data_IF_111388490271
#
_entry.id   IF_111388490271
#
_cell.length_a   1.000
_cell.length_b   1.000
_cell.length_c   1.000
_cell.angle_alpha   90.00
_cell.angle_beta   90.00
_cell.angle_gamma   90.00
#
_symmetry.space_group_name_H-M   'P 1'
#
loop_
_entity.id
_entity.type
_entity.pdbx_description
1 polymer ?
#
# COMPACT_ATOMS: atom_id res chain seq x y z
N UNK A 1 -6.00 -54.68 -37.38
CA UNK A 1 -5.27 -55.51 -36.25
C UNK A 1 -4.26 -54.82 -35.86
N UNK A 2 -4.05 -55.42 -34.45
CA UNK A 2 -2.87 -55.15 -33.64
C UNK A 2 -2.77 -54.09 -32.68
N UNK A 3 -3.40 -53.97 -31.32
CA UNK A 3 -3.28 -54.29 -30.41
C UNK A 3 -1.55 -53.93 -29.87
N UNK A 4 -1.63 -52.81 -28.70
CA UNK A 4 -1.04 -53.67 -27.40
C UNK A 4 -1.81 -52.69 -25.93
N UNK A 5 -2.67 -52.80 -25.42
CA UNK A 5 -2.73 -52.66 -24.17
C UNK A 5 -1.42 -52.35 -22.88
N UNK A 6 -0.94 -51.41 -22.33
CA UNK A 6 0.13 -51.79 -21.26
C UNK A 6 -0.79 -50.98 -19.91
N UNK A 7 -1.12 -52.03 -19.19
CA UNK A 7 -1.44 -51.23 -17.73
C UNK A 7 -0.01 -51.06 -16.75
N UNK A 8 -0.23 -50.31 -16.31
CA UNK A 8 0.89 -50.30 -15.06
C UNK A 8 0.19 -50.09 -13.56
N UNK A 9 0.19 -50.76 -12.60
CA UNK A 9 -0.19 -50.81 -11.42
C UNK A 9 1.03 -50.28 -10.40
N UNK A 10 0.45 -49.08 -9.88
CA UNK A 10 0.97 -48.38 -8.91
C UNK A 10 1.23 -48.93 -7.46
N UNK A 11 1.63 -49.20 -6.85
CA UNK A 11 2.09 -49.88 -5.56
C UNK A 11 1.92 -49.00 -4.60
N UNK A 12 0.96 -49.22 -3.70
CA UNK A 12 0.50 -48.38 -2.29
C UNK A 12 1.84 -48.39 -1.52
N UNK A 13 2.80 -47.92 -1.01
CA UNK A 13 3.28 -47.48 0.32
C UNK A 13 2.85 -46.87 1.58
N UNK A 14 2.34 -47.58 2.27
CA UNK A 14 1.62 -47.56 3.63
C UNK A 14 2.50 -46.89 4.92
N UNK A 15 3.04 -45.58 5.02
CA UNK A 15 3.90 -44.65 5.89
C UNK A 15 3.39 -44.63 6.96
N UNK A 16 3.43 -45.60 8.18
CA UNK A 16 3.05 -45.10 9.55
C UNK A 16 4.04 -44.34 10.27
N UNK A 17 3.03 -43.48 10.52
CA UNK A 17 3.87 -41.85 11.47
C UNK A 17 3.56 -42.55 12.99
N UNK A 18 4.56 -42.41 13.60
CA UNK A 18 4.63 -42.75 14.82
C UNK A 18 4.44 -41.13 15.79
N UNK A 19 3.29 -40.81 16.34
CA UNK A 19 3.28 -39.67 17.26
C UNK A 19 3.73 -39.63 18.21
N UNK A 20 4.52 -38.58 18.40
CA UNK A 20 5.24 -38.51 19.55
C UNK A 20 4.93 -36.99 20.27
N UNK A 21 3.75 -37.80 21.49
CA UNK A 21 3.47 -36.47 22.10
C UNK A 21 4.32 -35.57 22.68
N UNK A 22 4.59 -34.42 22.32
CA UNK A 22 5.25 -33.32 23.00
C UNK A 22 4.20 -32.93 24.12
N UNK A 23 4.96 -32.88 25.28
CA UNK A 23 4.25 -32.24 26.80
C UNK A 23 4.30 -31.09 26.53
N UNK A 24 3.99 -30.00 26.45
CA UNK A 24 3.87 -28.76 26.69
C UNK A 24 4.07 -28.36 28.48
N UNK A 25 5.04 -27.91 28.96
CA UNK A 25 4.82 -27.47 30.30
C UNK A 25 4.62 -25.94 30.18
N UNK A 26 3.54 -25.92 31.00
CA UNK A 26 3.25 -24.13 30.87
C UNK A 26 3.79 -23.61 31.92
N UNK A 27 4.65 -22.62 31.45
CA UNK A 27 5.36 -21.80 32.89
C UNK A 27 4.29 -20.55 33.03
N UNK A 28 3.96 -20.28 34.63
CA UNK A 28 3.32 -19.50 35.24
C UNK A 28 3.75 -18.12 34.74
N UNK A 29 3.15 -17.30 34.30
CA UNK A 29 2.79 -16.42 33.64
C UNK A 29 3.46 -14.94 34.57
N UNK A 30 4.69 -14.19 34.83
CA UNK A 30 4.69 -13.05 36.47
C UNK A 30 3.40 -12.17 36.54
N UNK A 31 2.84 -12.66 37.47
CA UNK A 31 1.74 -11.06 38.17
C UNK A 31 2.91 -9.93 37.83
N UNK A 32 2.16 -9.15 37.11
CA UNK A 32 2.71 -8.12 37.56
C UNK A 32 2.22 -7.07 38.74
N UNK A 33 2.56 -6.72 39.59
CA UNK A 33 2.40 -6.08 40.65
C UNK A 33 2.34 -4.47 39.89
N UNK A 34 0.94 -3.92 40.22
CA UNK A 34 0.91 -2.26 39.43
C UNK A 34 1.36 -1.70 41.02
N UNK A 35 2.58 -1.36 40.45
CA UNK A 35 2.93 -0.56 41.87
C UNK A 35 2.29 1.14 41.49
N UNK A 36 1.47 1.14 42.83
CA UNK A 36 0.78 3.02 42.50
C UNK A 36 1.94 3.79 42.81
N UNK A 37 1.91 4.93 42.00
CA UNK A 37 2.59 5.97 42.38
C UNK A 37 2.24 6.46 43.83
N UNK A 38 3.06 7.39 44.69
CA UNK A 38 2.47 7.85 45.84
C UNK A 38 1.77 9.32 45.54
N UNK A 39 0.61 9.82 45.53
CA UNK A 39 0.18 11.05 45.48
C UNK A 39 0.82 12.17 46.27
N UNK A 40 1.61 12.96 45.35
CA UNK A 40 1.94 13.89 46.09
C UNK A 40 1.11 15.19 47.09
N UNK A 41 1.36 15.42 48.08
CA UNK A 41 0.63 16.14 48.92
C UNK A 41 0.11 17.52 47.89
N UNK A 42 -1.03 17.79 48.56
CA UNK A 42 -1.85 19.37 47.97
C UNK A 42 -1.19 20.52 48.88
N UNK A 43 -0.94 21.39 48.11
CA UNK A 43 -0.26 22.92 49.40
C UNK A 43 -1.42 23.19 50.02
N UNK A 44 -1.84 23.96 51.58
CA UNK A 44 -2.62 23.65 51.96
C UNK A 44 -3.52 25.05 51.07
N UNK A 45 -4.99 25.57 50.73
CA UNK A 45 -5.29 26.13 50.41
C UNK A 45 -5.45 27.86 51.66
N UNK A 46 -5.08 29.16 50.42
CA UNK A 46 -4.57 30.26 51.39
C UNK A 46 -6.08 31.00 51.51
N UNK A 47 -7.22 31.16 51.65
CA UNK A 47 -8.35 32.59 51.86
C UNK A 47 -8.06 33.54 51.46
N UNK A 48 -7.80 33.91 50.56
CA UNK A 48 -7.67 35.62 50.60
C UNK A 48 -9.27 36.27 49.91
N UNK A 49 -9.42 36.68 50.59
CA UNK A 49 -11.05 37.69 50.23
C UNK A 49 -10.34 38.50 49.34
N UNK A 50 -11.49 38.78 48.57
CA UNK A 50 -11.38 39.94 47.48
C UNK A 50 -12.38 41.01 47.99
N UNK A 51 -11.31 42.55 48.11
CA UNK A 51 -12.18 43.69 48.26
C UNK A 51 -13.01 43.46 46.71
N UNK A 52 -14.38 44.28 46.79
CA UNK A 52 -15.42 44.98 46.32
C UNK A 52 -14.28 45.92 45.65
N UNK A 53 -14.28 46.43 44.61
CA UNK A 53 -14.08 48.13 44.23
C UNK A 53 -14.86 47.46 43.02
N UNK A 54 -16.18 48.73 43.15
CA UNK A 54 -17.17 49.37 42.22
C UNK A 54 -16.41 50.50 42.21
N UNK A 55 -15.82 51.09 41.49
CA UNK A 55 -15.72 52.64 40.96
C UNK A 55 -15.27 52.77 39.52
N UNK A 56 -15.94 53.78 38.64
CA UNK A 56 -15.75 53.56 37.54
C UNK A 56 -14.55 54.36 36.78
N UNK A 57 -13.44 53.68 36.48
CA UNK A 57 -13.08 54.32 35.83
C UNK A 57 -13.22 54.60 33.97
N UNK A 58 -13.31 55.78 33.08
CA UNK A 58 -13.26 56.03 31.88
C UNK A 58 -12.89 54.81 30.90
N UNK A 59 -13.44 54.53 29.52
CA UNK A 59 -12.95 53.39 28.80
C UNK A 59 -11.36 53.57 28.22
N UNK A 60 -10.72 52.95 28.46
CA UNK A 60 -9.55 53.62 27.48
C UNK A 60 -9.67 53.14 26.38
N UNK A 61 -9.28 54.13 25.52
CA UNK A 61 -9.35 53.66 23.94
C UNK A 61 -7.83 52.58 23.63
N UNK A 62 -8.53 51.55 22.77
CA UNK A 62 -8.12 50.25 22.74
C UNK A 62 -7.05 50.62 21.60
N UNK A 63 -5.68 49.63 21.70
CA UNK A 63 -4.90 49.84 21.46
C UNK A 63 -4.85 49.32 20.06
N UNK A 64 -4.27 50.38 18.82
CA UNK A 64 -4.52 49.75 17.15
C UNK A 64 -3.82 48.82 17.10
N UNK A 65 -3.99 47.61 16.92
CA UNK A 65 -3.15 46.07 16.03
C UNK A 65 -3.56 44.75 17.09
N UNK A 66 -4.44 44.41 17.47
CA UNK A 66 -4.96 43.03 18.21
C UNK A 66 -5.15 42.79 16.32
N UNK A 67 -4.16 41.98 16.23
CA UNK A 67 -4.87 41.01 14.81
C UNK A 67 -5.67 40.08 15.52
N UNK A 68 -6.87 39.88 14.73
CA UNK A 68 -7.55 38.37 14.92
C UNK A 68 -6.95 37.57 15.33
N UNK A 69 -7.36 36.67 16.17
CA UNK A 69 -6.54 35.47 16.34
C UNK A 69 -6.32 34.82 15.48
N UNK A 70 -5.20 33.81 15.28
CA UNK A 70 -5.07 33.38 14.21
C UNK A 70 -5.25 31.87 14.38
N UNK A 71 -6.07 31.44 13.82
CA UNK A 71 -7.02 30.06 13.49
C UNK A 71 -5.84 29.51 14.00
N UNK A 72 -5.79 28.21 14.85
CA UNK A 72 -4.81 27.26 15.41
C UNK A 72 -4.26 26.63 13.48
N UNK A 73 -2.84 26.29 13.35
CA UNK A 73 -2.43 25.92 12.52
C UNK A 73 -3.61 24.25 12.41
N UNK A 74 -4.47 24.89 11.12
CA UNK A 74 -5.27 23.61 10.96
C UNK A 74 -4.34 22.24 10.39
N UNK A 75 -4.28 21.22 11.35
CA UNK A 75 -3.73 19.89 11.11
C UNK A 75 -3.89 20.05 9.26
N UNK A 76 -2.64 19.79 8.89
CA UNK A 76 -2.54 19.78 7.62
C UNK A 76 -3.11 18.39 6.78
N UNK A 77 -4.56 18.69 6.52
CA UNK A 77 -5.56 18.07 5.31
C UNK A 77 -4.35 17.69 4.76
N UNK A 78 -3.97 16.23 5.11
CA UNK A 78 -3.82 14.93 3.87
C UNK A 78 -4.94 15.12 3.33
N UNK A 79 -4.12 16.38 1.70
CA UNK A 79 -5.09 16.34 0.83
C UNK A 79 -6.41 15.84 0.24
N UNK A 80 -7.35 16.33 -0.18
CA UNK A 80 -8.66 15.17 -0.31
C UNK A 80 -7.97 14.43 -0.83
N UNK A 81 -8.56 12.98 -0.43
CA UNK A 81 -8.54 11.97 -1.18
C UNK A 81 -8.73 11.83 -2.72
N UNK A 82 -8.11 12.76 -4.04
CA UNK A 82 -8.93 13.15 -4.84
C UNK A 82 -9.59 11.99 -5.76
N UNK A 83 -11.25 12.23 -5.51
CA UNK A 83 -11.79 11.23 -6.43
C UNK A 83 -13.46 10.79 -5.44
N UNK A 84 -14.01 10.62 -6.50
CA UNK A 84 -15.59 10.26 -5.89
C UNK A 84 -15.38 9.02 -5.19
N UNK A 85 -16.01 8.64 -3.49
CA UNK A 85 -16.59 7.29 -3.15
C UNK A 85 -16.60 6.90 -3.66
N UNK A 86 -16.47 5.56 -3.86
CA UNK A 86 -16.49 4.81 -4.94
C UNK A 86 -16.41 2.92 -4.02
N UNK A 87 -17.30 1.93 -4.42
CA UNK A 87 -17.06 0.50 -3.74
C UNK A 87 -16.96 -0.13 -5.08
N UNK A 88 -16.39 -1.16 -5.01
CA UNK A 88 -15.87 -2.14 -5.83
C UNK A 88 -16.00 -3.60 -5.24
N UNK A 89 -16.85 -4.60 -5.80
CA UNK A 89 -16.87 -6.42 -5.14
C UNK A 89 -16.36 -6.86 -6.25
N UNK A 90 -15.82 -8.21 -6.03
CA UNK A 90 -15.09 -8.82 -7.21
C UNK A 90 -14.40 -9.91 -6.46
N UNK A 91 -14.10 -11.10 -7.43
CA UNK A 91 -12.31 -12.31 -7.05
C UNK A 91 -11.70 -11.32 -7.56
N UNK A 92 -10.72 -11.74 -6.34
CA UNK A 92 -9.09 -11.13 -6.08
C UNK A 92 -8.67 -12.46 -7.94
N UNK A 93 -8.32 -11.39 -8.68
CA UNK A 93 -7.68 -12.12 -9.86
C UNK A 93 -6.17 -12.59 -9.54
N UNK A 94 -5.04 -11.15 -8.68
CA UNK A 94 -3.78 -11.63 -8.22
C UNK A 94 -3.83 -9.91 -7.45
N UNK A 95 -2.51 -10.17 -6.85
CA UNK A 95 -1.68 -9.00 -6.36
C UNK A 95 -0.71 -8.62 -6.96
N UNK A 96 -0.25 -7.36 -6.93
CA UNK A 96 0.22 -6.32 -7.76
C UNK A 96 1.37 -5.91 -6.41
N UNK A 97 2.55 -6.17 -7.43
CA UNK A 97 3.92 -5.42 -6.44
C UNK A 97 4.28 -4.11 -7.31
N UNK A 98 4.86 -3.27 -6.30
CA UNK A 98 5.74 -2.12 -6.46
C UNK A 98 7.17 -2.50 -6.86
N UNK A 99 8.04 -1.99 -7.87
CA UNK A 99 9.52 -2.01 -7.82
C UNK A 99 10.58 -2.64 -6.30
N UNK A 100 10.32 -2.34 -5.50
CA UNK A 100 10.99 -2.91 -4.14
C UNK A 100 10.65 -3.87 -3.64
N UNK A 101 9.34 -4.48 -4.18
CA UNK A 101 8.44 -5.75 -4.14
C UNK A 101 7.42 -5.89 -2.92
N UNK A 102 6.94 -4.71 -2.55
CA UNK A 102 6.24 -4.80 -1.87
C UNK A 102 4.76 -4.75 -2.09
N UNK A 103 3.41 -5.14 -2.26
CA UNK A 103 2.15 -5.54 -2.17
C UNK A 103 1.48 -4.23 -2.26
N UNK A 104 1.08 -3.69 -3.32
CA UNK A 104 0.79 -2.26 -3.31
C UNK A 104 -0.39 -2.12 -3.91
N UNK A 105 -1.25 -3.71 -4.39
CA UNK A 105 -2.34 -3.20 -5.31
C UNK A 105 -2.72 -4.88 -5.30
N UNK A 106 -4.19 -4.86 -5.60
CA UNK A 106 -4.86 -6.15 -6.02
C UNK A 106 -5.38 -5.80 -7.99
N UNK A 107 -5.48 -7.05 -8.71
CA UNK A 107 -6.50 -7.15 -9.80
C UNK A 107 -7.56 -8.20 -9.01
N UNK A 108 -8.67 -7.34 -9.58
CA UNK A 108 -10.13 -7.99 -9.89
C UNK A 108 -10.40 -8.58 -10.76
N UNK A 109 -11.67 -10.14 -11.16
CA UNK A 109 -11.52 -10.91 -12.14
C UNK A 109 -12.08 -9.99 -13.27
N UNK A 110 -13.19 -8.74 -12.66
CA UNK A 110 -12.94 -7.62 -13.96
C UNK A 110 -12.60 -6.71 -14.45
N UNK A 111 -10.69 -6.54 -13.97
CA UNK A 111 -9.68 -6.06 -14.41
C UNK A 111 -10.21 -4.85 -13.13
N UNK A 112 -10.81 -4.99 -12.56
CA UNK A 112 -10.69 -3.29 -11.68
C UNK A 112 -9.22 -3.40 -10.93
N UNK A 113 -8.60 -2.10 -10.95
CA UNK A 113 -7.22 -2.03 -10.38
C UNK A 113 -7.57 -1.62 -9.17
N UNK A 114 -7.13 -2.16 -8.22
CA UNK A 114 -7.35 -1.93 -6.72
C UNK A 114 -6.29 -1.64 -6.28
N UNK A 115 -5.51 0.22 -5.86
CA UNK A 115 -4.39 0.24 -5.00
C UNK A 115 -4.29 0.55 -3.82
N UNK A 116 -3.80 0.11 -2.67
CA UNK A 116 -3.46 0.70 -1.51
C UNK A 116 -2.07 0.52 -0.94
N UNK A 117 -1.96 1.98 0.13
CA UNK A 117 -0.28 2.28 0.26
C UNK A 117 0.52 0.77 0.58
N UNK A 118 1.55 0.44 0.33
CA UNK A 118 2.50 -0.48 0.56
C UNK A 118 2.69 -0.91 1.85
N UNK A 119 2.01 0.25 3.27
CA UNK A 119 2.64 -0.73 4.40
C UNK A 119 1.09 -1.50 5.13
N UNK A 120 0.39 -1.23 4.26
CA UNK A 120 -0.62 -1.95 4.44
C UNK A 120 -1.36 -3.89 3.33
N UNK A 121 -0.05 -3.60 2.36
CA UNK A 121 -0.31 -4.70 1.48
C UNK A 121 0.22 -6.06 2.12
N UNK A 122 0.76 -6.17 3.21
CA UNK A 122 1.34 -7.33 3.92
C UNK A 122 0.37 -7.78 4.72
N UNK A 123 -0.82 -6.77 5.01
CA UNK A 123 -1.28 -7.41 6.16
C UNK A 123 -2.49 -7.61 5.15
N UNK A 124 -3.35 -7.11 4.08
CA UNK A 124 -3.77 -7.74 2.96
C UNK A 124 -3.53 -9.07 2.65
N UNK A 125 -1.84 -9.21 2.11
CA UNK A 125 -1.98 -10.42 1.25
C UNK A 125 -1.74 -11.21 2.42
N UNK A 126 -1.46 -11.28 3.69
CA UNK A 126 -2.00 -12.42 4.90
C UNK A 126 -3.26 -12.77 5.07
N UNK A 127 -4.12 -11.68 4.94
CA UNK A 127 -5.55 -11.70 5.22
C UNK A 127 -6.00 -12.54 4.06
N UNK A 128 -5.89 -12.22 2.79
CA UNK A 128 -6.70 -12.63 1.72
C UNK A 128 -5.78 -13.56 1.13
N UNK A 129 -6.09 -13.79 -0.38
CA UNK A 129 -5.47 -14.62 -1.74
C UNK A 129 -6.09 -14.38 -2.54
N UNK A 130 -5.84 -14.51 -3.74
CA UNK A 130 -6.39 -15.02 -5.13
C UNK A 130 -7.12 -15.80 -5.30
N UNK A 131 -8.46 -15.51 -5.82
CA UNK A 131 -9.54 -16.04 -5.76
C UNK A 131 -10.85 -16.07 -4.34
N UNK A 132 -10.02 -15.44 -3.45
CA UNK A 132 -11.26 -14.86 -2.28
C UNK A 132 -12.20 -13.70 -3.21
N UNK A 133 -13.53 -13.86 -2.68
CA UNK A 133 -14.14 -12.40 -3.12
C UNK A 133 -14.28 -10.93 -2.12
N UNK A 134 -13.76 -9.75 -2.06
CA UNK A 134 -13.55 -8.62 -1.96
C UNK A 134 -14.76 -7.88 -2.12
N UNK A 135 -14.89 -6.95 -0.99
CA UNK A 135 -15.97 -5.82 -1.03
C UNK A 135 -14.84 -4.58 -0.36
N UNK A 136 -14.28 -3.92 -1.79
CA UNK A 136 -13.83 -2.96 -1.45
C UNK A 136 -14.52 -1.09 -1.25
N UNK A 137 -13.89 -0.45 -0.39
CA UNK A 137 -14.73 0.98 -0.30
C UNK A 137 -13.13 1.66 -0.38
N UNK A 138 -13.34 2.89 -0.80
CA UNK A 138 -12.27 3.59 -1.16
C UNK A 138 -13.09 4.87 -2.07
N UNK A 139 -12.17 5.29 -3.18
CA UNK A 139 -12.38 6.71 -3.89
C UNK A 139 -11.53 6.28 -5.70
N UNK A 140 -12.29 6.63 -6.24
CA UNK A 140 -11.93 6.15 -7.41
C UNK A 140 -10.88 7.49 -8.16
N UNK A 141 -9.76 7.45 -8.57
CA UNK A 141 -9.10 7.95 -9.23
C UNK A 141 -9.24 8.37 -10.63
N UNK A 142 -9.20 9.40 -10.95
CA UNK A 142 -9.75 9.77 -12.14
C UNK A 142 -8.05 9.86 -13.23
N UNK A 143 -7.72 9.77 -14.48
CA UNK A 143 -9.01 9.72 -15.33
C UNK A 143 -9.06 7.90 -15.20
N UNK A 144 -8.00 7.02 -14.86
CA UNK A 144 -8.45 5.44 -15.17
C UNK A 144 -9.13 4.73 -14.01
N UNK A 145 -9.98 5.40 -13.43
CA UNK A 145 -11.13 4.57 -12.69
C UNK A 145 -10.72 3.48 -11.72
N UNK A 146 -8.96 3.63 -11.34
CA UNK A 146 -8.45 2.56 -10.32
C UNK A 146 -9.22 3.24 -9.24
N UNK A 147 -9.13 1.90 -8.12
CA UNK A 147 -10.21 2.46 -6.73
C UNK A 147 -8.85 2.37 -5.78
N UNK A 148 -8.63 3.43 -5.48
CA UNK A 148 -7.73 3.30 -4.17
C UNK A 148 -8.69 3.20 -2.78
N UNK A 149 -8.28 2.09 -2.21
CA UNK A 149 -9.18 0.96 -0.88
C UNK A 149 -8.98 2.29 0.41
N UNK A 150 -9.39 2.45 0.73
CA UNK A 150 -9.58 2.93 2.42
C UNK A 150 -9.99 1.82 3.53
N UNK A 151 -11.03 1.14 2.72
CA UNK A 151 -11.39 -0.72 3.52
C UNK A 151 -11.45 -1.67 2.68
N UNK A 152 -10.66 -2.88 2.77
CA UNK A 152 -10.75 -3.97 1.88
C UNK A 152 -11.31 -4.85 2.68
N UNK A 153 -12.66 -6.09 2.39
CA UNK A 153 -13.02 -6.69 3.37
C UNK A 153 -13.55 -8.53 2.79
N UNK A 154 -12.58 -9.23 3.15
CA UNK A 154 -12.74 -10.59 2.35
C UNK A 154 -14.60 -11.07 3.00
N UNK A 155 -15.29 -11.14 2.15
CA UNK A 155 -16.58 -11.47 2.14
C UNK A 155 -16.98 -12.60 2.84
N UNK A 156 -16.42 -14.03 2.56
CA UNK A 156 -16.04 -15.40 3.14
C UNK A 156 -16.01 -15.33 4.48
N UNK A 157 -14.90 -14.68 4.76
CA UNK A 157 -13.81 -14.46 6.27
C UNK A 157 -14.41 -13.45 7.33
N UNK A 158 -15.07 -12.44 6.27
CA UNK A 158 -15.55 -11.50 7.49
C UNK A 158 -14.32 -10.59 7.79
N UNK A 159 -12.78 -10.99 7.35
CA UNK A 159 -12.06 -10.11 7.96
C UNK A 159 -11.38 -8.75 6.70
N UNK A 160 -11.25 -8.24 7.65
CA UNK A 160 -11.08 -6.87 6.69
C UNK A 160 -9.88 -6.41 7.19
N UNK A 161 -9.30 -5.23 6.35
CA UNK A 161 -7.81 -4.64 6.57
C UNK A 161 -8.36 -3.02 5.68
N UNK A 162 -8.04 -2.07 7.09
CA UNK A 162 -8.09 -0.72 6.36
C UNK A 162 -6.99 -0.04 6.53
N UNK A 163 -6.94 1.13 5.50
CA UNK A 163 -6.18 2.17 5.30
C UNK A 163 -5.56 3.09 6.33
N UNK A 164 -5.46 2.56 7.74
CA UNK A 164 -4.40 3.21 8.86
C UNK A 164 -3.24 3.97 8.54
N UNK A 165 -3.23 5.01 9.41
CA UNK A 165 -1.53 5.51 8.92
C UNK A 165 -0.46 4.85 9.72
N UNK A 166 0.63 4.49 9.14
CA UNK A 166 1.77 3.85 9.85
C UNK A 166 1.67 4.56 11.23
N UNK A 167 2.16 3.51 12.65
CA UNK A 167 1.97 4.21 13.70
C UNK A 167 3.30 5.27 13.48
N UNK A 168 3.48 6.40 14.45
CA UNK A 168 4.42 7.33 14.16
C UNK A 168 5.66 6.55 14.86
N UNK A 169 6.22 5.64 15.36
CA UNK A 169 7.12 4.90 15.54
C UNK A 169 7.59 3.79 14.59
N UNK A 170 7.03 3.98 13.20
CA UNK A 170 6.88 2.83 12.35
C UNK A 170 8.65 3.36 11.58
N UNK A 171 9.45 2.38 11.67
CA UNK A 171 11.15 2.38 11.22
C UNK A 171 10.93 2.22 9.62
N UNK A 172 11.26 3.63 8.75
CA UNK A 172 11.38 3.37 7.26
C UNK A 172 12.53 2.79 6.83
N UNK A 173 12.79 2.07 6.13
CA UNK A 173 14.64 1.78 5.86
C UNK A 173 15.04 3.13 5.76
N UNK A 174 15.92 3.03 6.03
CA UNK A 174 17.10 4.16 5.89
C UNK A 174 16.97 4.70 4.09
N UNK A 175 17.09 5.45 3.68
CA UNK A 175 17.58 5.88 2.09
C UNK A 175 18.57 4.88 1.82
N UNK A 176 20.07 4.60 2.59
CA UNK A 176 20.65 4.08 1.36
C UNK A 176 20.30 2.41 1.78
N UNK A 177 19.01 1.80 2.15
CA UNK A 177 19.10 0.35 1.54
C UNK A 177 17.78 0.38 0.79
N UNK A 178 17.31 2.15 0.52
CA UNK A 178 16.67 1.68 -0.85
C UNK A 178 16.94 0.98 -2.45
N UNK A 179 16.19 0.23 -2.21
CA UNK A 179 16.82 -0.44 -3.96
C UNK A 179 17.96 -1.95 -3.93
N UNK A 180 18.17 -2.10 -2.46
CA UNK A 180 18.88 -3.27 -1.85
C UNK A 180 17.79 -4.19 -2.62
N UNK A 181 18.66 -5.30 -3.39
CA UNK A 181 18.18 -6.70 -3.95
C UNK A 181 16.77 -6.23 -5.02
N UNK A 182 17.06 -5.00 -5.31
CA UNK A 182 16.81 -5.04 -7.22
C UNK A 182 17.40 -5.74 -8.00
N UNK A 183 16.93 -6.35 -8.95
CA UNK A 183 17.63 -7.06 -9.52
C UNK A 183 17.32 -6.39 -11.25
N UNK A 184 18.54 -6.49 -12.23
CA UNK A 184 17.77 -6.34 -13.83
C UNK A 184 16.85 -6.70 -14.05
N UNK A 185 15.80 -6.36 -14.68
CA UNK A 185 14.68 -7.08 -15.69
C UNK A 185 14.63 -6.73 -16.51
N UNK A 186 13.84 -7.76 -17.79
CA UNK A 186 12.99 -7.39 -19.06
C UNK A 186 11.96 -8.11 -18.94
N UNK A 187 11.14 -7.24 -19.28
CA UNK A 187 9.45 -7.31 -19.40
C UNK A 187 9.28 -6.90 -20.79
N UNK A 188 8.48 -7.94 -22.12
CA UNK A 188 7.86 -7.80 -23.06
C UNK A 188 5.97 -8.70 -22.47
N UNK A 189 5.41 -7.56 -23.21
CA UNK A 189 3.79 -8.09 -23.10
C UNK A 189 3.01 -6.74 -23.48
N UNK A 190 1.95 -7.46 -23.37
CA UNK A 190 0.95 -6.59 -24.23
C UNK A 190 0.26 -5.56 -22.65
N UNK A 191 0.03 -4.29 -22.84
CA UNK A 191 -0.60 -3.75 -21.98
C UNK A 191 -2.01 -3.57 -21.71
N UNK A 192 -2.34 -4.16 -20.29
CA UNK A 192 -3.43 -4.15 -19.85
C UNK A 192 -4.35 -2.91 -20.06
N UNK A 193 -3.39 -2.34 -19.43
CA UNK A 193 -3.75 -0.65 -18.37
C UNK A 193 -2.73 -0.18 -17.87
N UNK A 194 -3.21 1.41 -18.16
CA UNK A 194 -2.15 2.58 -17.80
C UNK A 194 -2.38 2.38 -16.31
N UNK A 195 -1.39 2.67 -15.59
CA UNK A 195 -1.74 3.33 -14.03
C UNK A 195 -1.18 4.80 -14.01
N UNK A 196 -1.50 5.25 -13.04
CA UNK A 196 -1.16 6.27 -12.55
C UNK A 196 -1.37 6.68 -11.27
N UNK A 197 0.17 8.06 -11.46
CA UNK A 197 0.15 8.61 -10.01
C UNK A 197 -0.68 9.05 -8.98
N UNK A 198 -0.44 9.31 -7.75
CA UNK A 198 -1.81 9.88 -6.92
C UNK A 198 -2.23 11.15 -7.47
N UNK A 199 -1.71 11.72 -8.09
CA UNK A 199 -1.77 13.33 -9.05
C UNK A 199 -2.80 12.67 -10.15
N UNK A 200 -2.78 12.08 -10.45
CA UNK A 200 -4.00 11.41 -12.11
C UNK A 200 -2.55 11.64 -13.14
N UNK A 201 -1.60 11.68 -13.40
CA UNK A 201 -0.42 11.88 -14.22
C UNK A 201 -0.52 10.20 -14.45
N UNK A 202 0.25 9.70 -15.89
CA UNK A 202 0.42 8.37 -16.25
C UNK A 202 2.07 8.10 -15.61
N UNK A 203 2.28 6.81 -14.74
CA UNK A 203 3.19 6.73 -14.32
C UNK A 203 3.77 5.01 -14.31
N UNK A 204 3.07 4.37 -15.25
CA UNK A 204 3.51 3.00 -15.92
C UNK A 204 1.98 2.28 -16.48
N UNK A 205 2.57 1.23 -16.80
CA UNK A 205 1.38 0.23 -17.21
C UNK A 205 1.94 -1.16 -16.51
N UNK A 206 0.21 -1.50 -16.80
CA UNK A 206 0.37 -3.24 -15.91
C UNK A 206 0.04 -4.20 -17.26
N UNK A 207 0.77 -5.04 -17.39
CA UNK A 207 0.94 -5.62 -18.29
C UNK A 207 -0.30 -6.78 -18.42
N UNK A 208 -0.72 -7.79 -19.41
CA UNK A 208 -1.54 -8.90 -19.11
C UNK A 208 -1.19 -10.19 -18.59
N UNK A 209 0.01 -10.39 -18.26
CA UNK A 209 0.87 -10.99 -17.35
C UNK A 209 0.58 -10.89 -15.95
N UNK A 210 0.20 -9.49 -16.20
CA UNK A 210 0.88 -9.20 -14.48
C UNK A 210 1.83 -8.50 -13.99
N UNK A 211 2.59 -8.46 -14.85
CA UNK A 211 3.91 -7.29 -14.42
C UNK A 211 3.76 -6.05 -14.43
N UNK A 212 4.39 -4.93 -13.78
CA UNK A 212 3.71 -3.37 -13.30
C UNK A 212 5.45 -3.02 -13.78
N UNK A 213 4.87 -2.15 -15.06
CA UNK A 213 6.12 -1.51 -15.51
C UNK A 213 6.10 -0.02 -14.80
N UNK A 214 6.89 0.31 -14.09
CA UNK A 214 6.67 2.04 -13.76
C UNK A 214 7.44 2.72 -14.54
N UNK A 215 7.52 4.37 -14.86
CA UNK A 215 7.61 5.20 -15.50
C UNK A 215 7.62 6.32 -14.72
N UNK A 216 8.70 7.15 -14.70
CA UNK A 216 8.50 8.62 -14.24
C UNK A 216 7.02 9.39 -15.31
N UNK A 217 6.53 10.22 -14.74
CA UNK A 217 5.23 10.90 -15.74
C UNK A 217 6.04 11.62 -16.64
N UNK A 218 7.13 12.03 -16.55
CA UNK A 218 8.30 12.83 -17.75
C UNK A 218 7.84 11.80 -19.14
N UNK A 219 8.61 10.41 -18.56
CA UNK A 219 8.81 9.53 -19.60
C UNK A 219 7.56 8.56 -20.29
N UNK A 220 6.15 8.28 -19.39
CA UNK A 220 4.82 8.29 -19.77
C UNK A 220 4.36 9.12 -20.51
N UNK A 221 4.99 10.67 -20.12
CA UNK A 221 4.23 11.37 -21.28
C UNK A 221 4.88 11.54 -22.71
N UNK A 222 6.25 11.10 -22.83
CA UNK A 222 7.13 10.86 -23.73
C UNK A 222 6.71 9.63 -24.37
N UNK A 223 6.54 8.76 -24.29
CA UNK A 223 5.58 7.47 -24.67
C UNK A 223 4.40 6.93 -24.80
N UNK A 224 3.47 8.33 -24.23
CA UNK A 224 1.94 7.83 -24.75
C UNK A 224 1.56 7.07 -25.73
N UNK A 225 2.06 7.14 -26.89
CA UNK A 225 1.25 5.99 -27.68
C UNK A 225 1.19 5.20 -27.98
N UNK A 226 2.42 4.32 -27.03
CA UNK A 226 2.52 2.81 -26.44
C UNK A 226 1.94 2.68 -25.42
N UNK A 227 1.81 3.93 -24.05
CA UNK A 227 1.07 3.05 -23.38
C UNK A 227 -0.57 3.01 -23.16
N UNK A 228 -0.83 2.64 -24.26
CA UNK A 228 -2.56 2.19 -24.77
C UNK A 228 -2.98 0.85 -24.53
N UNK A 229 -4.16 0.37 -23.85
CA UNK A 229 -4.52 -0.66 -23.30
C UNK A 229 -4.05 -1.74 -25.44
N UNK A 230 -4.01 -2.89 -24.88
CA UNK A 230 -3.43 -3.61 -26.24
C UNK A 230 -2.49 -3.55 -27.10
N UNK A 231 -1.64 -2.71 -26.63
CA UNK A 231 -0.25 -1.87 -27.25
C UNK A 231 0.66 -3.38 -26.66
N UNK A 232 1.83 -3.92 -27.72
CA UNK A 232 2.55 -4.50 -27.16
C UNK A 232 3.93 -3.72 -26.93
N UNK A 233 4.38 -3.83 -25.56
CA UNK A 233 5.80 -3.12 -25.30
C UNK A 233 6.79 -3.86 -24.79
N UNK A 234 8.03 -3.24 -24.42
CA UNK A 234 9.26 -3.45 -24.32
C UNK A 234 9.70 -3.17 -23.24
N UNK A 235 10.59 -3.46 -21.74
CA UNK A 235 10.78 -2.32 -21.10
C UNK A 235 12.16 -3.52 -20.53
N UNK A 236 13.77 -2.63 -20.33
CA UNK A 236 14.36 -3.08 -19.22
C UNK A 236 14.09 -2.09 -18.02
N UNK A 237 15.27 -2.25 -16.94
CA UNK A 237 15.09 -1.63 -15.83
C UNK A 237 15.38 -2.24 -14.63
N UNK A 238 15.02 -1.94 -13.21
CA UNK A 238 15.59 -2.65 -12.06
C UNK A 238 14.19 -2.67 -11.09
N UNK A 239 14.72 -3.85 -10.53
CA UNK A 239 12.86 -4.52 -9.75
C UNK A 239 13.15 -5.24 -9.01
N UNK A 240 11.88 -5.85 -8.78
CA UNK A 240 11.59 -7.23 -7.72
C UNK A 240 10.77 -8.32 -8.87
N UNK A 241 11.16 -9.58 -8.15
CA UNK A 241 9.90 -10.86 -8.83
C UNK A 241 10.02 -11.50 -7.59
N UNK A 242 8.84 -11.74 -6.49
CA UNK A 242 8.78 -12.65 -6.06
C UNK A 242 7.16 -13.29 -6.16
N UNK A 243 6.80 -14.39 -5.26
CA UNK A 243 5.61 -15.39 -5.01
C UNK A 243 4.01 -14.00 -5.86
N UNK A 244 4.15 -13.05 -5.45
CA UNK A 244 3.07 -12.18 -6.02
C UNK A 244 2.97 -11.60 -7.33
N UNK A 245 4.18 -11.48 -8.13
CA UNK A 245 4.75 -11.16 -9.29
C UNK A 245 6.08 -10.63 -9.51
N UNK A 246 5.82 -9.79 -10.70
CA UNK A 246 6.85 -8.82 -11.00
C UNK A 246 6.73 -7.40 -11.22
N UNK A 247 7.77 -6.43 -10.90
CA UNK A 247 7.41 -4.76 -11.03
C UNK A 247 8.94 -4.67 -11.01
N UNK A 248 9.11 -3.60 -12.44
CA UNK A 248 10.56 -3.21 -12.67
C UNK A 248 10.36 -1.49 -12.84
N UNK A 249 11.25 -0.76 -12.44
CA UNK A 249 11.64 0.61 -12.57
C UNK A 249 11.87 0.46 -14.02
N UNK A 250 11.39 0.99 -14.96
CA UNK A 250 12.07 1.09 -16.37
C UNK A 250 13.50 1.78 -16.77
N UNK A 251 14.24 1.57 -16.82
CA UNK A 251 15.61 2.40 -17.58
C UNK A 251 15.52 2.58 -19.19
N UNK A 252 15.13 1.91 -19.36
CA UNK A 252 14.62 1.55 -21.25
C UNK A 252 13.10 0.84 -21.89
N UNK A 253 12.30 1.64 -22.39
CA UNK A 253 11.44 1.64 -22.71
C UNK A 253 11.04 1.41 -24.30
N UNK A 254 10.16 1.18 -25.08
CA UNK A 254 9.74 1.00 -26.07
C UNK A 254 9.09 -0.12 -26.60
N UNK A 255 9.32 -0.16 -28.12
CA UNK A 255 8.38 -1.44 -28.47
C UNK A 255 9.83 -2.85 -28.82
N UNK A 256 9.29 -4.43 -28.74
CA UNK A 256 9.98 -5.20 -28.99
C UNK A 256 10.95 -5.36 -30.21
N UNK A 257 12.72 -5.07 -29.47
CA UNK A 257 13.30 -5.08 -30.73
C UNK A 257 13.65 -3.49 -30.69
N UNK A 258 13.26 -3.01 -30.31
CA UNK A 258 13.38 -1.02 -30.14
C UNK A 258 13.36 -0.36 -29.09
N UNK A 259 14.38 -0.32 -27.95
CA UNK A 259 14.11 0.37 -26.34
C UNK A 259 14.78 1.94 -26.97
N UNK A 260 14.03 2.49 -26.07
CA UNK A 260 15.30 3.83 -25.77
C UNK A 260 15.56 4.11 -24.66
N UNK A 261 16.72 4.43 -24.09
CA UNK A 261 17.09 4.39 -22.58
C UNK A 261 16.18 5.88 -22.04
N UNK A 262 15.84 5.63 -20.84
CA UNK A 262 14.84 7.08 -20.68
C UNK A 262 15.70 7.92 -20.03
N UNK A 263 16.55 7.65 -19.46
CA UNK A 263 17.83 8.60 -18.52
C UNK A 263 19.15 8.64 -19.59
N UNK A 264 19.29 9.36 -20.49
CA UNK A 264 20.59 9.76 -20.83
C UNK A 264 21.86 10.00 -20.16
N UNK A 265 22.70 9.21 -19.67
CA UNK A 265 24.22 9.75 -19.31
C UNK A 265 23.99 10.17 -17.81
N UNK A 266 23.77 8.98 -17.19
CA UNK A 266 24.18 9.08 -15.86
C UNK A 266 25.52 8.52 -15.90
N UNK A 267 26.39 9.73 -14.75
CA UNK A 267 27.92 9.29 -14.90
C UNK A 267 28.58 8.10 -14.17
N UNK A 268 29.06 7.15 -14.99
CA UNK A 268 29.59 6.31 -14.63
C UNK A 268 30.63 5.75 -13.31
#
# INVERSE_FOLDING_TARGET
MNRFNLIAQATLALAVMATAACAAQTAPLPQNSAITPPMAPMPPGAGGSIPDLSNGAPPMPAPPGAGAPTPPPQARDNGPLDGAPANASGVVRRFLINPDGEVDGMLLADNTLVRFPPHVGSQVASTMSPGDTVNVSGFAQQPDGTLRASLISDTKSGRSVADQPPPANAQRLPGSLAGIGLVKLSAVGRVLRVTTAPRGESDGVLLADGTVIKLTPPAALQFANLLRPGTTIAAQGYGTRNRYGEALQATAFGTPGNLTTLYGNLPQ
#
